data_IF_118769876414
#
_entry.id   IF_118769876414
#
_cell.length_a   1.000
_cell.length_b   1.000
_cell.length_c   1.000
_cell.angle_alpha   90.00
_cell.angle_beta   90.00
_cell.angle_gamma   90.00
#
_symmetry.space_group_name_H-M   'P 1'
#
loop_
_entity.id
_entity.type
_entity.pdbx_description
1 polymer ?
#
# COMPACT_ATOMS: atom_id res chain seq x y z
N UNK A 1 3.07 -6.41 13.28
CA UNK A 1 2.90 -8.11 13.56
C UNK A 1 2.18 -8.41 12.53
N UNK A 2 2.27 -9.86 11.81
CA UNK A 2 1.39 -10.11 10.72
C UNK A 2 -0.46 -10.25 11.34
N UNK A 3 -0.14 -10.71 12.55
CA UNK A 3 -2.43 -10.45 13.13
C UNK A 3 -2.68 -8.98 12.72
N UNK A 4 -1.77 -8.18 13.08
CA UNK A 4 -1.88 -6.38 13.03
C UNK A 4 -2.18 -6.09 11.61
N UNK A 5 -1.40 -6.48 10.55
CA UNK A 5 -1.96 -6.61 9.58
C UNK A 5 -2.83 -6.95 9.00
N UNK A 6 -3.22 -8.48 9.72
CA UNK A 6 -4.55 -9.00 8.46
C UNK A 6 -6.30 -8.23 9.53
N UNK A 7 -5.72 -7.83 10.50
CA UNK A 7 -7.04 -6.79 11.27
C UNK A 7 -7.41 -5.63 10.72
N UNK A 8 -5.93 -5.24 10.03
CA UNK A 8 -6.16 -3.99 9.65
C UNK A 8 -7.03 -3.91 8.33
N UNK A 9 -6.60 -4.93 7.49
CA UNK A 9 -7.14 -5.67 6.15
C UNK A 9 -8.61 -5.84 5.97
N UNK A 10 -9.28 -6.56 7.05
CA UNK A 10 -10.50 -6.47 7.89
C UNK A 10 -11.03 -5.34 7.65
N UNK A 11 -10.53 -4.69 8.24
CA UNK A 11 -11.29 -3.35 8.79
C UNK A 11 -11.25 -2.30 7.41
N UNK A 12 -10.66 -2.55 6.94
CA UNK A 12 -9.95 -1.59 5.38
C UNK A 12 -11.18 -2.03 4.70
N UNK A 13 -10.99 -3.43 4.45
CA UNK A 13 -12.41 -4.15 3.56
C UNK A 13 -13.72 -3.58 3.98
N UNK A 14 -14.42 -3.44 5.05
CA UNK A 14 -15.50 -2.20 5.81
C UNK A 14 -15.64 -1.09 5.38
N UNK A 15 -14.37 -0.67 5.26
CA UNK A 15 -14.34 1.61 5.35
C UNK A 15 -14.90 1.62 3.94
N UNK A 16 -14.06 0.49 3.18
CA UNK A 16 -13.52 0.64 1.47
C UNK A 16 -14.12 -0.04 0.54
N UNK A 17 -15.28 -1.20 1.07
CA UNK A 17 -15.85 -1.98 0.01
C UNK A 17 -15.34 -1.98 -1.55
N UNK A 18 -15.29 -1.06 -2.04
CA UNK A 18 -14.95 -0.83 -3.31
C UNK A 18 -13.73 -0.80 -3.94
N UNK A 19 -12.52 -0.95 -2.79
CA UNK A 19 -11.12 -1.20 -3.09
C UNK A 19 -11.51 -2.91 -3.87
N UNK A 20 -10.11 -3.18 -4.24
CA UNK A 20 -9.73 -4.66 -4.88
C UNK A 20 -8.60 -5.23 -3.72
N UNK A 21 -9.36 -6.41 -2.69
CA UNK A 21 -8.21 -6.55 -1.90
C UNK A 21 -7.55 -7.77 -2.54
N UNK A 22 -6.49 -7.77 -3.09
CA UNK A 22 -6.06 -9.20 -3.06
C UNK A 22 -5.26 -9.90 -1.53
N UNK A 23 -5.01 -11.08 -2.20
CA UNK A 23 -4.67 -12.31 -0.87
C UNK A 23 -3.52 -11.74 -0.58
N UNK A 24 -3.16 -11.84 0.89
CA UNK A 24 -2.24 -11.91 1.33
C UNK A 24 -1.36 -12.92 1.14
N UNK A 25 0.60 -12.56 1.30
CA UNK A 25 1.29 -13.07 1.14
C UNK A 25 2.34 -13.60 2.48
N UNK A 26 2.62 -14.70 2.31
CA UNK A 26 3.13 -15.26 3.69
C UNK A 26 4.76 -14.77 3.32
N UNK A 27 5.30 -14.56 2.67
CA UNK A 27 6.73 -14.38 2.02
C UNK A 27 6.91 -12.91 1.68
N UNK A 28 8.10 -12.31 1.14
CA UNK A 28 8.34 -11.22 0.37
C UNK A 28 8.04 -11.29 -1.34
N UNK A 29 7.56 -10.59 -1.57
CA UNK A 29 7.11 -10.22 -2.76
C UNK A 29 7.68 -8.96 -3.73
N UNK A 30 8.16 -8.82 -4.87
CA UNK A 30 8.98 -8.16 -5.81
C UNK A 30 9.54 -6.87 -5.19
N UNK A 31 9.40 -5.77 -4.95
CA UNK A 31 10.44 -5.35 -4.20
C UNK A 31 10.53 -5.05 -2.48
N UNK A 32 9.62 -5.97 -2.19
CA UNK A 32 9.06 -5.61 -0.34
C UNK A 32 9.76 -6.59 0.38
N UNK A 33 10.65 -5.97 1.90
CA UNK A 33 10.96 -6.65 2.10
C UNK A 33 10.66 -7.70 3.52
N UNK A 34 9.27 -7.79 3.30
CA UNK A 34 8.34 -8.36 4.42
C UNK A 34 7.23 -9.37 3.79
N UNK A 35 6.69 -9.84 4.06
CA UNK A 35 5.58 -10.41 3.81
C UNK A 35 4.36 -9.41 3.88
N UNK A 36 3.46 -9.35 3.20
CA UNK A 36 2.38 -8.53 2.76
C UNK A 36 1.10 -8.73 2.23
N UNK A 37 0.15 -7.74 2.44
CA UNK A 37 -0.65 -7.55 1.85
C UNK A 37 -1.19 -6.20 0.92
N UNK A 38 -1.76 -6.50 -0.24
CA UNK A 38 -2.08 -4.98 -1.06
C UNK A 38 -3.35 -5.24 -1.23
N UNK A 39 -3.85 -3.95 -1.83
CA UNK A 39 -5.49 -3.32 -2.36
C UNK A 39 -5.11 -2.64 -3.39
N UNK A 40 -5.97 -2.47 -4.14
CA UNK A 40 -6.16 -1.08 -4.88
C UNK A 40 -7.34 -0.56 -5.24
N UNK A 41 -7.17 0.54 -5.92
CA UNK A 41 -8.41 1.51 -6.08
C UNK A 41 -7.93 2.42 -7.61
N UNK A 42 -7.74 1.54 -8.52
CA UNK A 42 -7.16 2.09 -9.91
C UNK A 42 -8.17 2.69 -10.73
N UNK A 43 -9.55 1.87 -10.39
CA UNK A 43 -10.75 2.28 -11.06
C UNK A 43 -10.55 3.98 -11.59
N UNK A 44 -10.95 4.28 -12.26
CA UNK A 44 -10.89 6.07 -12.79
C UNK A 44 -12.00 6.72 -12.26
N UNK A 45 -13.33 5.89 -11.86
CA UNK A 45 -13.80 6.94 -10.59
C UNK A 45 -13.65 6.71 -9.52
N UNK A 46 -12.44 6.42 -9.08
CA UNK A 46 -12.15 6.01 -7.32
C UNK A 46 -10.66 7.21 -7.42
N UNK A 47 -9.68 7.49 -8.29
CA UNK A 47 -8.72 8.66 -8.60
C UNK A 47 -9.16 9.39 -7.43
N UNK A 48 -10.08 10.09 -7.54
CA UNK A 48 -10.39 11.24 -5.97
C UNK A 48 -10.36 11.19 -4.54
N UNK A 49 -10.07 9.48 -4.39
CA UNK A 49 -10.20 9.08 -3.49
C UNK A 49 -8.80 8.71 -2.51
N UNK A 50 -7.88 9.31 -3.19
CA UNK A 50 -6.75 9.17 -2.50
C UNK A 50 -6.08 9.68 -1.19
N UNK A 51 -6.81 10.87 -0.70
CA UNK A 51 -6.31 11.63 0.52
C UNK A 51 -7.57 10.85 1.70
N UNK A 52 -8.16 10.29 1.07
CA UNK A 52 -9.57 9.91 1.97
C UNK A 52 -8.91 8.51 2.69
N UNK A 53 -8.40 7.67 1.41
CA UNK A 53 -7.75 6.34 1.68
C UNK A 53 -6.47 6.18 2.55
N UNK A 54 -5.34 7.99 2.40
CA UNK A 54 -4.38 8.02 3.17
C UNK A 54 -4.58 8.74 4.66
N UNK A 55 -5.70 9.18 4.76
CA UNK A 55 -6.29 9.44 6.09
C UNK A 55 -6.60 8.56 6.66
N UNK A 56 -7.31 7.60 6.31
CA UNK A 56 -8.28 5.93 7.29
C UNK A 56 -6.92 5.30 7.60
N UNK A 57 -5.71 5.46 6.89
CA UNK A 57 -4.30 4.73 6.57
C UNK A 57 -3.55 5.23 8.09
N UNK A 58 -3.36 6.56 8.05
CA UNK A 58 -2.60 6.95 9.34
C UNK A 58 -3.69 7.20 10.30
N UNK A 59 -4.94 7.01 10.69
CA UNK A 59 -5.65 6.74 11.95
C UNK A 59 -5.77 5.40 12.42
N UNK A 60 -5.36 4.48 11.39
CA UNK A 60 -5.80 2.70 11.34
C UNK A 60 -4.58 1.81 11.40
N UNK A 61 -3.12 2.27 10.82
CA UNK A 61 -2.16 1.57 11.02
C UNK A 61 -1.38 1.06 12.23
N UNK A 62 -1.87 1.95 13.35
CA UNK A 62 -1.23 1.41 14.22
C UNK A 62 0.53 1.26 14.40
N UNK A 63 1.71 0.46 14.16
CA UNK A 63 2.41 0.18 14.23
C UNK A 63 2.78 -0.49 13.12
N UNK A 64 2.08 -0.70 12.07
CA UNK A 64 2.30 -1.18 10.93
C UNK A 64 2.85 0.45 9.66
N UNK A 65 3.64 -0.48 8.85
CA UNK A 65 4.37 0.29 7.93
C UNK A 65 3.73 0.20 6.39
N UNK A 66 2.71 0.96 5.89
CA UNK A 66 1.99 1.25 5.01
C UNK A 66 2.42 2.28 3.32
N UNK A 67 2.41 1.31 2.71
CA UNK A 67 3.24 2.40 1.27
C UNK A 67 1.50 2.35 0.40
N UNK A 68 1.55 3.94 -0.30
CA UNK A 68 0.72 4.03 -1.06
C UNK A 68 1.39 4.36 -1.76
N UNK A 69 1.38 3.94 -3.36
CA UNK A 69 2.16 4.18 -4.98
C UNK A 69 0.84 4.23 -6.06
N UNK A 70 1.10 4.90 -6.77
CA UNK A 70 0.76 5.37 -8.33
C UNK A 70 1.29 4.08 -9.06
N UNK A 71 0.30 3.49 -10.31
CA UNK A 71 1.02 3.05 -11.10
C UNK A 71 0.70 4.42 -12.38
N UNK A 72 2.13 4.68 -12.57
CA UNK A 72 2.54 6.10 -13.90
C UNK A 72 3.30 5.47 -14.84
N UNK A 73 3.22 6.66 -16.41
CA UNK A 73 3.86 6.24 -17.30
C UNK A 73 5.60 6.74 -16.69
N UNK A 74 6.00 7.22 -15.24
CA UNK A 74 7.25 7.21 -14.34
C UNK A 74 8.13 5.71 -14.28
N UNK A 75 7.09 4.94 -14.30
CA UNK A 75 7.65 3.55 -13.52
C UNK A 75 8.08 3.52 -12.23
N UNK A 76 8.24 1.74 -12.29
CA UNK A 76 8.17 1.37 -10.98
C UNK A 76 9.03 2.39 -9.69
N UNK A 77 10.13 2.59 -10.17
CA UNK A 77 10.96 3.12 -8.99
C UNK A 77 10.75 4.22 -8.77
N UNK A 78 10.55 5.28 -9.78
CA UNK A 78 9.37 6.66 -9.28
C UNK A 78 8.43 6.73 -8.53
N UNK A 79 7.33 5.33 -8.97
CA UNK A 79 6.26 5.34 -8.39
C UNK A 79 6.18 4.83 -6.72
N UNK A 80 7.43 3.73 -6.43
CA UNK A 80 7.68 3.33 -4.97
C UNK A 80 8.94 4.23 -4.33
N UNK A 81 8.91 5.66 -5.08
CA UNK A 81 10.03 6.80 -4.10
C UNK A 81 9.62 8.12 -4.03
N UNK A 82 9.47 8.92 -5.23
CA UNK A 82 9.27 9.77 -4.67
C UNK A 82 7.69 10.43 -5.16
N UNK A 83 7.37 9.52 -6.24
CA UNK A 83 5.35 9.33 -6.05
C UNK A 83 4.46 8.54 -5.25
N UNK A 84 5.62 7.88 -4.07
CA UNK A 84 5.14 7.06 -2.98
C UNK A 84 4.79 8.05 -1.58
N UNK A 85 3.89 7.42 -0.84
CA UNK A 85 3.10 7.93 0.15
C UNK A 85 3.88 6.47 1.22
N UNK A 86 4.75 6.60 2.57
CA UNK A 86 4.50 5.77 3.41
C UNK A 86 4.04 6.71 4.59
N UNK A 87 2.82 5.82 5.51
CA UNK A 87 2.56 5.81 6.17
C UNK A 87 3.18 4.73 7.45
N UNK A 88 3.67 5.55 8.59
CA UNK A 88 4.33 5.20 9.21
C UNK A 88 6.24 5.24 8.99
N UNK A 89 7.25 3.94 9.37
CA UNK A 89 8.25 3.87 9.05
C UNK A 89 8.14 3.43 7.65
N UNK A 90 9.26 4.06 6.73
CA UNK A 90 9.26 3.73 5.20
C UNK A 90 10.30 2.49 5.72
N UNK A 91 10.29 1.27 4.89
CA UNK A 91 10.82 0.01 4.73
C UNK A 91 11.88 -0.19 3.13
N UNK A 92 12.86 -0.82 3.53
CA UNK A 92 13.68 -0.76 3.29
C UNK A 92 13.72 -1.34 1.16
N UNK A 93 13.01 -1.17 0.72
CA UNK A 93 12.29 -1.69 -0.83
C UNK A 93 13.72 -2.22 -1.89
N UNK A 94 13.24 -3.42 -2.25
CA UNK A 94 14.69 -3.51 -3.05
C UNK A 94 14.45 -3.54 -4.14
N UNK A 95 14.35 -1.91 -5.11
CA UNK A 95 14.25 -1.19 -6.30
C UNK A 95 15.58 -1.38 -6.90
N UNK A 96 15.00 -1.58 -8.48
CA UNK A 96 16.30 -1.25 -9.19
C UNK A 96 16.31 -0.02 -10.02
N UNK A 97 17.59 1.16 -9.77
CA UNK A 97 17.14 2.26 -10.31
C UNK A 97 16.99 2.26 -12.04
N UNK A 98 16.79 2.93 -12.15
CA UNK A 98 16.81 3.02 -14.12
C UNK A 98 17.66 3.46 -14.25
N UNK A 99 18.78 3.03 -14.67
CA UNK A 99 20.51 2.70 -15.64
C UNK A 99 20.08 3.78 -16.70
#
# INVERSE_FOLDING_TARGET
SKAAALAMREEMQEAFSWMRFHQPKDRPIGPHPSPMWEADFAASENRGKWAEVAHWVEEHRGDLSVLIHPYSTDGDYMDHTENAFWAGEPLPLRLRRPG
#
